data_IF_983381533590
#
_entry.id   IF_983381533590
#
_cell.length_a   1.000
_cell.length_b   1.000
_cell.length_c   1.000
_cell.angle_alpha   90.00
_cell.angle_beta   90.00
_cell.angle_gamma   90.00
#
_symmetry.space_group_name_H-M   'P 1'
#
loop_
_entity.id
_entity.type
_entity.pdbx_description
1 polymer ?
#
# COMPACT_ATOMS: atom_id res chain seq x y z
N UNK A 1 21.90 2.98 -11.04
CA UNK A 1 21.56 2.94 -9.98
C UNK A 1 21.27 4.26 -10.01
N UNK A 2 20.01 4.03 -9.80
CA UNK A 2 19.50 5.89 -9.07
C UNK A 2 18.86 5.61 -7.68
N UNK A 3 19.94 6.24 -7.11
CA UNK A 3 19.48 6.40 -5.35
C UNK A 3 18.19 7.21 -5.96
N UNK A 4 16.87 7.03 -5.94
CA UNK A 4 15.17 7.93 -5.59
C UNK A 4 15.19 8.38 -4.52
N UNK A 5 16.39 9.35 -4.25
CA UNK A 5 15.85 10.15 -3.04
C UNK A 5 14.22 10.36 -2.93
N UNK A 6 13.51 9.21 -2.48
CA UNK A 6 11.94 9.86 -2.80
C UNK A 6 11.28 10.77 -1.57
N UNK A 7 11.57 12.24 -1.53
CA UNK A 7 10.87 13.08 -0.61
C UNK A 7 9.73 12.99 -1.21
N UNK A 8 8.83 11.97 -0.15
CA UNK A 8 7.28 11.95 -0.44
C UNK A 8 6.69 13.31 0.03
N UNK A 9 6.00 14.25 -1.21
CA UNK A 9 5.59 15.69 -0.45
C UNK A 9 4.08 15.48 -0.47
N UNK A 10 3.75 14.19 -0.78
CA UNK A 10 2.29 13.80 -0.43
C UNK A 10 1.64 12.15 -0.22
N UNK A 11 0.75 11.92 0.51
CA UNK A 11 0.43 10.25 0.41
C UNK A 11 -0.44 10.00 -0.97
N UNK A 12 -0.58 10.74 -1.52
CA UNK A 12 -0.80 10.19 -2.98
C UNK A 12 0.33 9.77 -3.82
N UNK A 13 1.58 10.33 -3.86
CA UNK A 13 2.79 9.82 -4.20
C UNK A 13 3.16 8.32 -3.61
N UNK A 14 3.55 8.84 -2.11
CA UNK A 14 3.42 7.42 -1.41
C UNK A 14 2.34 6.33 -1.69
N UNK A 15 0.98 6.34 -2.03
CA UNK A 15 0.45 5.56 -2.35
C UNK A 15 0.95 4.67 -3.33
N UNK A 16 0.89 5.20 -4.77
CA UNK A 16 2.02 4.60 -6.06
C UNK A 16 3.21 3.88 -5.83
N UNK A 17 3.93 4.24 -5.06
CA UNK A 17 5.08 3.74 -4.55
C UNK A 17 4.45 2.77 -3.75
N UNK A 18 4.18 2.24 -2.26
CA UNK A 18 3.69 1.17 -1.58
C UNK A 18 2.78 -0.04 -2.17
N UNK A 19 1.66 0.74 -3.54
CA UNK A 19 1.67 -0.62 -4.36
C UNK A 19 2.81 -1.22 -5.20
N UNK A 20 3.33 -0.49 -5.65
CA UNK A 20 4.79 -0.78 -6.40
C UNK A 20 5.40 -1.89 -5.50
N UNK A 21 5.66 -1.64 -4.56
CA UNK A 21 5.97 -2.93 -3.08
C UNK A 21 5.16 -3.74 -2.92
N UNK A 22 3.91 -4.32 -3.46
CA UNK A 22 3.19 -5.25 -3.13
C UNK A 22 3.32 -5.72 -4.19
N UNK A 23 3.30 -7.30 -3.67
CA UNK A 23 3.54 -8.77 -5.18
C UNK A 23 2.04 -8.69 -5.85
N UNK A 24 2.15 -8.21 -7.63
CA UNK A 24 1.12 -8.59 -7.84
C UNK A 24 -0.18 -10.09 -7.80
N UNK A 25 0.62 -10.60 -7.48
CA UNK A 25 -0.20 -11.93 -6.80
C UNK A 25 -1.03 -11.49 -5.78
N UNK A 26 -1.02 -10.82 -4.69
CA UNK A 26 -1.82 -9.56 -3.80
C UNK A 26 -3.01 -9.41 -4.34
N UNK A 27 -2.72 -8.63 -5.24
CA UNK A 27 -3.72 -7.77 -5.96
C UNK A 27 -4.93 -8.53 -6.80
N UNK A 28 -6.71 -8.46 -6.31
CA UNK A 28 -7.30 -9.08 -6.74
C UNK A 28 -7.46 -8.90 -8.27
N UNK A 29 -7.66 -10.46 -9.06
CA UNK A 29 -7.40 -10.39 -10.43
C UNK A 29 -8.84 -9.84 -10.38
N UNK A 30 -9.52 -9.70 -10.33
CA UNK A 30 -11.06 -9.13 -11.01
C UNK A 30 -11.02 -7.56 -10.80
N UNK A 31 -10.58 -7.13 -9.71
CA UNK A 31 -10.63 -5.34 -8.67
C UNK A 31 -9.27 -5.32 -8.35
N UNK A 32 -8.23 -4.93 -9.62
CA UNK A 32 -6.94 -4.18 -8.84
C UNK A 32 -6.71 -3.44 -7.83
N UNK A 33 -8.18 -2.67 -7.32
CA UNK A 33 -8.18 -1.34 -6.40
C UNK A 33 -8.59 -2.78 -5.03
N UNK A 34 -7.95 -3.57 -5.18
CA UNK A 34 -8.36 -4.57 -3.60
C UNK A 34 -6.69 -5.29 -3.42
N UNK A 35 -6.48 -5.43 -2.22
CA UNK A 35 -4.86 -5.73 -1.83
C UNK A 35 -4.95 -6.54 -0.51
N UNK A 36 -5.15 -8.17 -1.20
CA UNK A 36 -5.36 -9.32 -0.43
C UNK A 36 -4.09 -9.19 0.70
N UNK A 37 -4.69 -8.97 2.01
CA UNK A 37 -3.46 -8.43 2.91
C UNK A 37 -2.61 -10.17 3.14
N UNK A 38 -1.62 -10.08 3.21
CA UNK A 38 -0.89 -11.46 3.72
C UNK A 38 -0.13 -11.25 5.21
N UNK A 39 0.17 -12.07 5.81
CA UNK A 39 0.87 -11.92 7.16
C UNK A 39 1.81 -10.87 7.07
N UNK A 40 2.39 -10.18 5.68
CA UNK A 40 3.24 -9.27 6.26
C UNK A 40 2.53 -7.75 6.49
N UNK A 41 1.56 -7.84 5.09
CA UNK A 41 0.72 -6.77 4.90
C UNK A 41 -0.27 -6.47 6.39
N UNK A 42 -0.55 -7.47 6.95
CA UNK A 42 -1.74 -7.41 7.98
C UNK A 42 -0.70 -7.12 9.12
N UNK A 43 0.71 -7.21 9.30
CA UNK A 43 1.10 -6.20 10.13
C UNK A 43 1.31 -4.77 10.37
N UNK A 44 1.24 -4.47 8.65
CA UNK A 44 1.50 -3.31 8.33
C UNK A 44 0.07 -2.61 8.39
N UNK A 45 -1.23 -3.20 8.31
CA UNK A 45 -2.51 -2.60 8.03
C UNK A 45 -3.63 -2.50 8.61
N UNK A 46 -2.71 -3.16 10.33
CA UNK A 46 -3.59 -3.73 11.30
C UNK A 46 -4.47 -4.89 11.74
N UNK A 47 -4.06 -5.87 10.68
CA UNK A 47 -4.31 -7.13 10.58
C UNK A 47 -5.56 -7.38 9.90
N UNK A 48 -6.17 -6.75 8.54
CA UNK A 48 -7.26 -6.90 7.72
C UNK A 48 -6.65 -7.99 6.73
N UNK A 49 -7.60 -8.36 6.23
CA UNK A 49 -7.47 -10.28 5.27
C UNK A 49 -7.29 -8.99 3.82
N UNK A 50 -8.47 -8.03 3.61
CA UNK A 50 -8.10 -7.50 2.52
C UNK A 50 -8.51 -5.86 3.11
N UNK A 51 -7.86 -5.39 1.97
CA UNK A 51 -7.78 -3.77 2.18
C UNK A 51 -8.48 -2.90 0.34
N UNK A 52 -9.39 -2.27 0.78
CA UNK A 52 -9.62 -1.23 -0.49
C UNK A 52 -8.99 0.07 -0.50
N UNK A 53 -8.42 0.83 -1.68
CA UNK A 53 -7.80 1.78 -1.74
C UNK A 53 -7.88 3.00 -0.87
N UNK A 54 -9.12 3.40 -0.33
CA UNK A 54 -9.91 4.25 0.44
C UNK A 54 -9.74 3.93 1.72
N UNK A 55 -9.12 2.40 2.16
CA UNK A 55 -8.78 2.21 3.52
C UNK A 55 -7.64 2.59 3.56
N UNK A 56 -6.86 2.01 2.52
CA UNK A 56 -5.54 1.88 2.78
C UNK A 56 -4.74 3.35 2.78
N UNK A 57 -5.04 4.48 1.89
CA UNK A 57 -5.08 5.67 1.93
C UNK A 57 -4.97 6.14 3.74
N UNK A 58 -6.38 5.91 4.54
CA UNK A 58 -6.43 5.71 5.51
C UNK A 58 -5.35 5.32 6.72
N UNK A 59 -4.61 4.08 6.33
CA UNK A 59 -4.07 3.05 7.14
C UNK A 59 -2.23 3.78 7.14
N UNK A 60 -2.15 4.37 5.75
CA UNK A 60 -0.69 4.50 5.53
C UNK A 60 -0.39 5.81 5.85
N UNK A 61 -1.84 6.78 6.19
CA UNK A 61 -1.49 8.30 6.69
C UNK A 61 -0.92 8.42 8.10
N UNK A 62 -1.05 7.95 8.48
CA UNK A 62 -0.60 7.56 10.38
C UNK A 62 1.03 7.42 10.20
N UNK A 63 1.87 6.78 9.06
CA UNK A 63 3.08 6.37 8.89
C UNK A 63 4.04 7.46 8.33
N UNK A 64 3.39 8.51 7.50
CA UNK A 64 3.75 9.95 6.79
C UNK A 64 3.40 11.12 7.57
N UNK A 65 3.18 11.00 8.72
CA UNK A 65 3.28 12.53 9.67
C UNK A 65 4.27 12.47 10.58
#
# INVERSE_FOLDING_TARGET
>A
MAQKSFFFRNVSETFEFVIELIPTDNFDPENKKVINCDEKLKKIFGGKDSIGFLEFDGLISPHFL
#
